data_IF_584870807529
#
_entry.id   IF_584870807529
#
_cell.length_a   1.000
_cell.length_b   1.000
_cell.length_c   1.000
_cell.angle_alpha   90.00
_cell.angle_beta   90.00
_cell.angle_gamma   90.00
#
_symmetry.space_group_name_H-M   'P 1'
#
loop_
_entity.id
_entity.type
_entity.pdbx_description
1 polymer ?
#
# COMPACT_ATOMS: atom_id res chain seq x y z
N UNK A 1 -2.33 23.25 0.10
CA UNK A 1 -3.01 22.56 -1.23
C UNK A 1 -3.89 21.26 -0.53
N UNK A 2 -4.96 21.54 -0.52
CA UNK A 2 -6.35 21.02 -0.01
C UNK A 2 -6.99 19.42 -0.36
N UNK A 3 -6.24 18.45 -0.07
CA UNK A 3 -6.87 17.30 0.11
C UNK A 3 -8.22 16.87 0.85
N UNK A 4 -8.84 17.77 0.27
CA UNK A 4 -10.17 17.48 0.43
C UNK A 4 -11.01 16.29 0.35
N UNK A 5 -10.15 15.36 -0.32
CA UNK A 5 -10.47 14.36 -0.33
C UNK A 5 -10.02 13.28 0.00
N UNK A 6 -9.44 13.14 1.29
CA UNK A 6 -8.77 12.43 2.28
C UNK A 6 -9.95 11.00 2.64
N UNK A 7 -11.08 11.21 2.93
CA UNK A 7 -11.75 10.24 2.85
C UNK A 7 -11.57 9.20 1.53
N UNK A 8 -11.29 9.56 0.66
CA UNK A 8 -11.70 8.86 -1.09
C UNK A 8 -10.09 8.01 -0.68
N UNK A 9 -9.35 8.62 -0.50
CA UNK A 9 -7.58 8.28 -0.35
C UNK A 9 -8.25 7.16 1.16
N UNK A 10 -8.38 7.41 2.25
CA UNK A 10 -8.99 6.77 3.10
C UNK A 10 -9.79 6.12 2.67
N UNK A 11 -10.63 5.85 2.03
CA UNK A 11 -11.53 4.63 1.34
C UNK A 11 -10.99 3.41 0.31
N UNK A 12 -10.02 3.82 -0.56
CA UNK A 12 -9.16 3.64 -1.13
C UNK A 12 -7.97 3.21 0.10
N UNK A 13 -7.84 3.39 0.87
CA UNK A 13 -6.62 2.62 2.04
C UNK A 13 -7.19 2.57 3.21
N UNK A 14 -8.34 2.59 3.97
CA UNK A 14 -9.02 1.50 4.73
C UNK A 14 -8.89 0.10 4.17
N UNK A 15 -8.67 0.47 3.46
CA UNK A 15 -7.86 -1.07 2.58
C UNK A 15 -6.16 -1.79 3.25
N UNK A 16 -6.02 -0.45 3.93
CA UNK A 16 -4.90 -1.00 4.59
C UNK A 16 -4.42 -0.20 5.68
N UNK A 17 -5.09 0.18 6.65
CA UNK A 17 -4.76 0.83 7.89
C UNK A 17 -5.81 -0.14 8.49
N UNK A 18 -5.01 -2.02 9.10
CA UNK A 18 -5.10 -1.59 10.68
C UNK A 18 -4.01 -1.67 11.36
N UNK A 19 -4.26 -1.19 12.24
CA UNK A 19 -2.50 -0.98 13.32
C UNK A 19 -2.58 -2.36 13.66
N UNK A 20 -1.05 -2.69 13.75
CA UNK A 20 -0.59 -3.73 14.93
C UNK A 20 -1.12 -4.73 15.24
N UNK A 21 -2.22 -5.03 14.89
CA UNK A 21 -2.79 -6.44 15.45
C UNK A 21 -1.99 -7.42 13.99
N UNK A 22 -1.26 -8.44 14.65
CA UNK A 22 -1.30 -9.98 13.30
C UNK A 22 -2.55 -9.79 12.69
N UNK A 23 -2.46 -9.84 11.39
CA UNK A 23 -3.87 -9.67 10.61
C UNK A 23 -4.99 -10.88 11.36
N UNK A 24 -5.93 -9.92 11.53
CA UNK A 24 -7.05 -10.92 12.12
C UNK A 24 -7.31 -11.85 11.83
N UNK A 25 -6.78 -11.91 10.63
CA UNK A 25 -7.29 -12.98 9.29
C UNK A 25 -5.67 -12.97 9.19
N UNK A 26 -4.75 -14.46 8.91
CA UNK A 26 -3.60 -14.84 7.89
C UNK A 26 -3.75 -14.20 6.81
N UNK A 27 -2.82 -13.99 5.91
CA UNK A 27 -3.51 -13.80 4.64
C UNK A 27 -4.42 -14.87 3.95
N UNK A 28 -5.09 -14.57 3.41
CA UNK A 28 -6.87 -15.85 3.34
C UNK A 28 -6.00 -16.39 2.53
N UNK A 29 -5.89 -17.93 3.20
CA UNK A 29 -5.64 -19.44 3.16
C UNK A 29 -6.96 -19.40 2.95
N UNK A 30 -7.44 -19.63 1.48
CA UNK A 30 -8.31 -20.30 1.36
C UNK A 30 -8.32 -21.46 1.86
N UNK A 31 -9.28 -22.16 2.68
CA UNK A 31 -9.43 -23.59 3.13
C UNK A 31 -8.75 -24.77 2.41
N UNK A 32 -7.88 -25.22 2.72
CA UNK A 32 -7.36 -26.40 2.11
C UNK A 32 -8.45 -27.43 1.15
N UNK A 33 -9.36 -27.15 0.55
CA UNK A 33 -10.69 -27.62 0.00
C UNK A 33 -11.03 -27.15 -0.80
N UNK A 34 -11.46 -27.76 -1.63
CA UNK A 34 -12.13 -26.97 -3.14
C UNK A 34 -12.97 -25.94 -3.10
N UNK A 35 -13.64 -25.25 -2.13
CA UNK A 35 -14.48 -24.75 -1.87
C UNK A 35 -14.43 -23.26 -1.26
N UNK A 36 -14.91 -22.10 -1.79
CA UNK A 36 -14.93 -20.89 -1.44
C UNK A 36 -15.96 -20.53 0.05
N UNK A 37 -15.39 -19.81 0.92
CA UNK A 37 -16.63 -19.34 1.62
C UNK A 37 -17.98 -19.07 0.76
N UNK A 38 -19.01 -19.37 1.08
CA UNK A 38 -20.08 -19.28 0.45
C UNK A 38 -20.51 -18.09 0.47
N UNK A 39 -20.15 -16.93 0.81
CA UNK A 39 -20.66 -15.57 0.73
C UNK A 39 -19.91 -15.44 -0.30
N UNK A 40 -18.23 -15.49 -0.41
CA UNK A 40 -17.44 -15.39 -1.42
C UNK A 40 -17.48 -15.89 -3.05
N UNK A 41 -18.14 -17.13 -2.45
CA UNK A 41 -18.59 -17.68 -3.65
C UNK A 41 -20.01 -17.41 -4.26
N UNK A 42 -20.73 -16.46 -3.65
CA UNK A 42 -22.11 -15.71 -3.69
C UNK A 42 -21.59 -14.40 -4.70
N UNK A 43 -20.43 -13.67 -4.09
CA UNK A 43 -19.74 -12.41 -4.93
C UNK A 43 -19.17 -12.70 -5.99
N UNK A 44 -18.61 -13.89 -6.27
CA UNK A 44 -18.19 -14.13 -7.65
C UNK A 44 -18.95 -14.84 -8.61
N UNK A 45 -19.90 -15.31 -7.90
CA UNK A 45 -20.36 -16.68 -9.01
C UNK A 45 -22.20 -16.51 -8.68
N UNK A 46 -22.75 -15.85 -7.59
CA UNK A 46 -23.89 -15.80 -7.29
C UNK A 46 -25.10 -14.72 -7.25
N UNK A 47 -23.85 -13.69 -7.54
CA UNK A 47 -24.84 -12.03 -8.39
C UNK A 47 -25.29 -11.80 -9.33
N UNK A 48 -25.57 -13.48 -10.28
CA UNK A 48 -26.39 -13.42 -11.61
C UNK A 48 -27.11 -14.51 -11.78
N UNK A 49 -27.87 -15.05 -10.95
CA UNK A 49 -29.54 -15.94 -11.48
C UNK A 49 -29.77 -15.50 -12.76
N UNK A 50 -29.08 -14.39 -13.73
CA UNK A 50 -30.02 -14.05 -15.00
C UNK A 50 -28.29 -14.13 -15.64
N UNK A 51 -26.86 -14.61 -15.51
CA UNK A 51 -25.95 -14.68 -16.27
C UNK A 51 -26.02 -16.66 -16.75
N UNK A 52 -27.36 -17.14 -16.84
CA UNK A 52 -27.79 -18.26 -17.89
C UNK A 52 -27.69 -18.13 -19.21
N UNK A 53 -26.95 -19.55 -19.52
CA UNK A 53 -26.56 -19.91 -20.64
C UNK A 53 -27.46 -19.04 -22.28
N UNK A 54 -28.44 -18.84 -22.32
CA UNK A 54 -29.42 -18.43 -23.58
C UNK A 54 -29.88 -17.26 -24.04
N UNK A 55 -28.67 -16.24 -23.71
CA UNK A 55 -29.45 -14.44 -24.10
C UNK A 55 -28.22 -14.05 -24.72
N UNK A 56 -28.21 -14.63 -26.44
CA UNK A 56 -27.71 -13.79 -27.51
C UNK A 56 -26.07 -13.18 -27.16
N UNK A 57 -25.53 -13.82 -26.72
CA UNK A 57 -23.89 -13.05 -26.17
C UNK A 57 -23.11 -13.19 -27.17
N UNK A 58 -23.81 -12.19 -28.46
CA UNK A 58 -22.62 -11.97 -29.17
C UNK A 58 -21.71 -10.77 -29.23
N UNK A 59 -21.47 -10.41 -28.09
CA UNK A 59 -20.45 -9.26 -27.63
C UNK A 59 -20.76 -9.69 -25.83
N UNK A 60 -20.25 -10.89 -24.81
CA UNK A 60 -19.17 -11.21 -24.23
C UNK A 60 -19.72 -10.67 -22.74
N UNK A 61 -20.63 -10.19 -22.64
CA UNK A 61 -20.98 -9.48 -21.38
C UNK A 61 -21.76 -9.97 -20.43
N UNK A 62 -21.39 -10.97 -19.98
CA UNK A 62 -21.46 -11.71 -17.99
C UNK A 62 -20.14 -11.04 -17.62
N UNK A 63 -19.60 -9.07 -18.07
CA UNK A 63 -18.58 -8.47 -17.64
C UNK A 63 -18.58 -8.18 -15.75
N UNK A 64 -19.97 -7.40 -15.31
CA UNK A 64 -19.84 -7.19 -14.81
C UNK A 64 -20.51 -8.13 -13.32
N UNK A 65 -20.30 -9.55 -13.64
CA UNK A 65 -20.44 -10.56 -12.42
C UNK A 65 -19.65 -10.94 -11.89
N UNK A 66 -18.32 -11.44 -12.45
CA UNK A 66 -17.09 -11.59 -11.96
C UNK A 66 -16.06 -10.30 -11.32
N UNK A 67 -16.47 -9.37 -11.60
CA UNK A 67 -15.56 -7.99 -11.30
C UNK A 67 -16.70 -7.60 -10.43
N UNK A 68 -17.67 -7.88 -10.16
CA UNK A 68 -19.13 -6.92 -9.60
C UNK A 68 -18.84 -7.44 -8.00
N UNK A 69 -18.26 -8.40 -7.76
CA UNK A 69 -18.25 -8.68 -6.08
C UNK A 69 -17.03 -8.13 -5.89
N UNK A 70 -15.95 -7.55 -6.73
CA UNK A 70 -14.65 -6.43 -6.71
C UNK A 70 -14.98 -5.27 -6.46
N UNK A 71 -15.88 -4.39 -7.13
CA UNK A 71 -16.58 -3.47 -7.43
C UNK A 71 -17.34 -2.88 -6.25
N UNK A 72 -18.13 -4.27 -6.20
CA UNK A 72 -19.67 -4.01 -4.76
C UNK A 72 -19.32 -3.78 -3.39
N UNK A 73 -18.08 -4.74 -3.43
CA UNK A 73 -17.98 -4.97 -1.72
C UNK A 73 -17.31 -3.68 -1.02
N UNK A 74 -17.26 -3.28 -0.24
CA UNK A 74 -16.87 -2.29 0.84
C UNK A 74 -15.73 -2.71 1.45
N UNK A 75 -15.77 -4.26 1.97
CA UNK A 75 -15.29 -4.55 2.90
C UNK A 75 -13.70 -5.23 1.95
N UNK A 76 -12.80 -4.51 3.19
CA UNK A 76 -11.21 -4.94 2.45
C UNK A 76 -10.95 -6.48 2.13
N UNK A 77 -10.95 -6.79 3.87
CA UNK A 77 -10.63 -8.52 3.47
C UNK A 77 -11.48 -9.20 2.11
N UNK A 78 -12.85 -9.43 1.93
CA UNK A 78 -13.30 -9.31 0.77
C UNK A 78 -13.05 -9.19 -0.40
N UNK A 79 -12.57 -7.87 -0.95
CA UNK A 79 -12.02 -7.40 -2.25
C UNK A 79 -10.95 -8.07 -2.38
N UNK A 80 -10.09 -8.39 -1.51
CA UNK A 80 -8.80 -8.74 -1.35
C UNK A 80 -8.85 -10.40 -1.56
N UNK A 81 -9.93 -11.06 -1.06
CA UNK A 81 -10.26 -12.45 -1.21
C UNK A 81 -10.92 -12.71 -2.27
N UNK A 82 -11.74 -12.11 -3.24
CA UNK A 82 -12.09 -12.10 -4.26
C UNK A 82 -11.19 -11.45 -4.92
N UNK A 83 -10.40 -10.77 -5.42
CA UNK A 83 -9.19 -10.54 -6.06
C UNK A 83 -7.92 -11.79 -6.32
N UNK A 84 -7.69 -12.30 -4.59
CA UNK A 84 -7.04 -13.32 -5.21
C UNK A 84 -7.86 -14.56 -5.83
N UNK A 85 -8.91 -14.77 -5.83
CA UNK A 85 -9.79 -15.60 -6.41
C UNK A 85 -9.81 -15.80 -7.85
N UNK A 86 -9.74 -14.31 -7.99
CA UNK A 86 -9.88 -13.93 -9.59
C UNK A 86 -8.59 -14.58 -10.01
N UNK A 87 -7.52 -13.79 -9.78
CA UNK A 87 -6.21 -14.12 -9.74
C UNK A 87 -5.91 -16.08 -10.06
N UNK A 88 -6.07 -16.26 -9.17
CA UNK A 88 -5.83 -18.27 -9.32
C UNK A 88 -7.31 -18.36 -10.73
N UNK A 89 -7.78 -17.83 -10.51
CA UNK A 89 -8.78 -18.37 -11.63
C UNK A 89 -8.22 -18.19 -13.25
N UNK A 90 -7.49 -16.73 -13.76
CA UNK A 90 -6.94 -16.02 -14.37
C UNK A 90 -5.71 -17.01 -14.28
N UNK A 91 -5.20 -17.58 -13.68
CA UNK A 91 -3.95 -18.52 -13.45
C UNK A 91 -4.29 -19.67 -14.70
N UNK A 92 -5.20 -20.36 -14.57
CA UNK A 92 -6.31 -21.32 -15.58
C UNK A 92 -7.11 -20.96 -16.56
N UNK A 93 -7.24 -19.64 -17.12
CA UNK A 93 -7.27 -19.09 -17.92
C UNK A 93 -7.27 -17.56 -18.14
N UNK A 94 -5.71 -17.43 -18.85
CA UNK A 94 -5.43 -16.38 -19.21
C UNK A 94 -5.80 -14.61 -20.11
N UNK A 95 -6.80 -15.37 -20.59
CA UNK A 95 -8.08 -14.68 -21.09
C UNK A 95 -8.96 -14.19 -20.52
N UNK A 96 -8.94 -14.39 -19.14
CA UNK A 96 -10.01 -14.19 -18.04
C UNK A 96 -9.46 -12.85 -17.39
N UNK A 97 -8.00 -13.13 -17.08
CA UNK A 97 -7.36 -12.16 -16.43
C UNK A 97 -6.84 -11.16 -17.66
N UNK A 98 -6.82 -11.05 -18.50
CA UNK A 98 -6.58 -9.87 -19.83
C UNK A 98 -7.47 -9.90 -19.76
N UNK A 99 -9.04 -9.87 -19.65
CA UNK A 99 -10.67 -9.64 -19.76
C UNK A 99 -10.94 -8.90 -18.35
N UNK A 100 -10.37 -8.83 -17.40
CA UNK A 100 -10.42 -8.15 -16.18
C UNK A 100 -9.74 -7.00 -15.79
N UNK A 101 -8.50 -7.34 -16.01
CA UNK A 101 -7.34 -6.06 -16.33
C UNK A 101 -8.03 -5.00 -16.82
N UNK A 102 -8.28 -5.14 -18.25
CA UNK A 102 -9.14 -4.48 -19.68
C UNK A 102 -10.43 -4.08 -19.04
N UNK A 103 -10.84 -4.28 -18.32
CA UNK A 103 -12.18 -3.69 -17.81
C UNK A 103 -11.82 -2.80 -16.36
N UNK A 104 -11.57 -3.11 -15.70
CA UNK A 104 -10.80 -2.23 -14.47
C UNK A 104 -9.94 -1.07 -15.04
N UNK A 105 -9.08 -1.11 -15.70
CA UNK A 105 -8.20 -0.22 -16.51
C UNK A 105 -9.66 0.95 -16.97
N UNK A 106 -10.62 0.30 -17.94
CA UNK A 106 -11.29 0.89 -18.52
C UNK A 106 -12.44 2.14 -17.51
N UNK A 107 -12.59 1.31 -16.34
CA UNK A 107 -13.50 1.67 -15.53
C UNK A 107 -12.49 2.88 -14.70
N UNK A 108 -11.42 2.91 -14.47
CA UNK A 108 -10.66 3.64 -13.81
C UNK A 108 -10.82 5.08 -14.51
N UNK A 109 -11.03 5.48 -16.02
CA UNK A 109 -10.52 6.26 -16.79
C UNK A 109 -11.90 6.84 -17.15
N UNK A 110 -12.71 6.09 -16.50
CA UNK A 110 -14.72 6.56 -16.79
C UNK A 110 -15.01 8.04 -16.02
N UNK A 111 -14.74 8.95 -16.80
CA UNK A 111 -15.65 10.06 -15.84
C UNK A 111 -16.78 10.23 -15.40
N UNK A 112 -17.34 9.67 -15.41
CA UNK A 112 -19.24 9.62 -14.82
C UNK A 112 -18.69 8.47 -13.70
N UNK A 113 -17.74 7.61 -13.46
CA UNK A 113 -17.94 6.60 -12.44
C UNK A 113 -17.40 7.18 -11.38
N UNK A 114 -18.19 6.51 -10.28
CA UNK A 114 -17.95 7.19 -8.71
C UNK A 114 -16.33 7.02 -8.43
N UNK A 115 -15.41 8.26 -7.46
CA UNK A 115 -14.53 7.73 -7.44
C UNK A 115 -14.00 6.86 -6.26
N UNK A 116 -14.73 6.40 -5.44
CA UNK A 116 -14.81 5.22 -4.69
C UNK A 116 -14.55 4.00 -5.40
N UNK A 117 -15.68 3.66 -6.70
CA UNK A 117 -15.36 2.60 -7.63
C UNK A 117 -14.11 2.77 -8.30
N UNK A 118 -13.77 3.73 -8.69
CA UNK A 118 -12.35 4.01 -9.48
C UNK A 118 -11.72 3.27 -8.72
N UNK A 119 -11.61 3.99 -7.33
CA UNK A 119 -10.40 3.40 -6.28
C UNK A 119 -10.35 1.80 -6.05
N UNK A 120 -11.42 1.32 -5.84
CA UNK A 120 -11.44 -0.61 -6.03
C UNK A 120 -10.90 -1.15 -7.07
N UNK A 121 -10.98 -0.31 -8.23
CA UNK A 121 -10.57 -0.63 -9.95
C UNK A 121 -9.26 -1.29 -9.53
N UNK A 122 -8.55 0.05 -8.73
CA UNK A 122 -7.02 0.23 -8.62
C UNK A 122 -6.40 -0.88 -7.59
N UNK A 123 -7.48 -1.08 -6.99
CA UNK A 123 -7.08 -2.68 -6.12
C UNK A 123 -7.21 -4.17 -6.71
N UNK A 124 -7.92 -3.96 -7.67
CA UNK A 124 -8.35 -5.25 -8.73
C UNK A 124 -7.03 -5.01 -9.45
N UNK A 125 -6.68 -4.06 -9.91
CA UNK A 125 -5.10 -4.05 -11.05
C UNK A 125 -3.90 -4.27 -10.14
N UNK A 126 -3.92 -3.14 -8.95
CA UNK A 126 -2.70 -3.49 -8.18
C UNK A 126 -2.71 -5.57 -7.82
N UNK A 127 -3.60 -6.15 -7.78
CA UNK A 127 -3.60 -7.93 -7.31
C UNK A 127 -3.11 -8.26 -8.84
N UNK A 128 -3.82 -8.06 -9.77
CA UNK A 128 -3.21 -8.52 -11.25
C UNK A 128 -2.27 -7.81 -11.65
N UNK A 129 -1.23 -7.46 -10.87
CA UNK A 129 0.20 -6.56 -11.51
C UNK A 129 0.37 -5.98 -12.90
N UNK A 130 -1.02 -4.96 -13.14
CA UNK A 130 -1.58 -4.45 -14.18
C UNK A 130 -0.65 -3.08 -14.13
N UNK A 131 0.87 -2.88 -14.21
CA UNK A 131 1.62 -1.79 -13.79
C UNK A 131 1.30 -0.99 -15.05
N UNK A 132 1.14 -1.37 -16.24
CA UNK A 132 0.83 -0.51 -17.32
C UNK A 132 -0.01 0.18 -17.48
N UNK A 133 -1.43 -0.35 -16.95
CA UNK A 133 -2.64 0.33 -16.73
C UNK A 133 -2.58 1.08 -15.38
N UNK A 134 -2.20 1.25 -14.99
CA UNK A 134 -1.58 1.67 -13.53
C UNK A 134 -0.97 3.10 -13.84
N UNK A 135 0.22 3.02 -14.41
CA UNK A 135 1.29 4.23 -15.33
C UNK A 135 0.21 5.06 -16.33
N UNK A 136 -0.51 4.18 -16.89
CA UNK A 136 -1.39 5.72 -18.19
C UNK A 136 -2.71 6.23 -16.89
N UNK A 137 -2.98 5.42 -16.01
CA UNK A 137 -3.89 6.48 -15.18
C UNK A 137 -3.38 7.16 -14.41
N UNK A 138 -1.86 7.15 -13.75
CA UNK A 138 -1.40 8.09 -13.30
C UNK A 138 -1.55 9.16 -14.01
N UNK A 139 -1.11 9.26 -15.13
CA UNK A 139 -1.07 10.32 -16.05
C UNK A 139 -2.16 11.17 -17.16
N UNK A 140 -3.19 10.10 -16.65
CA UNK A 140 -4.77 10.60 -17.38
C UNK A 140 -5.07 11.69 -16.72
N UNK A 141 -5.48 12.97 -17.57
CA UNK A 141 -6.32 13.96 -16.79
C UNK A 141 -8.08 13.20 -16.57
N UNK A 142 -8.21 12.43 -16.94
CA UNK A 142 -9.70 11.49 -16.76
C UNK A 142 -9.76 11.16 -15.27
N UNK A 143 -8.67 10.50 -14.31
CA UNK A 143 -8.37 10.14 -13.11
C UNK A 143 -8.10 11.41 -12.07
N UNK A 144 -8.90 11.25 -11.11
CA UNK A 144 -8.92 12.82 -9.98
C UNK A 144 -7.80 12.62 -9.30
N UNK A 145 -7.26 13.57 -8.62
CA UNK A 145 -6.07 13.61 -8.00
C UNK A 145 -6.21 12.67 -6.85
N UNK A 146 -7.48 12.68 -6.08
CA UNK A 146 -7.47 11.73 -5.40
C UNK A 146 -7.22 9.85 -5.81
N UNK A 147 -7.74 9.84 -6.66
CA UNK A 147 -7.75 8.54 -7.32
C UNK A 147 -6.55 8.15 -8.26
N UNK A 148 -5.73 8.93 -8.68
CA UNK A 148 -3.99 9.55 -8.63
C UNK A 148 -3.11 8.66 -7.11
N UNK A 149 -3.32 9.23 -6.36
CA UNK A 149 -2.79 9.44 -4.98
C UNK A 149 -3.02 7.78 -4.43
N UNK A 150 -4.02 7.32 -4.95
CA UNK A 150 -4.25 5.87 -5.01
C UNK A 150 -3.76 5.29 -5.92
N UNK A 151 -3.78 5.13 -6.60
CA UNK A 151 -2.66 4.71 -8.41
C UNK A 151 -1.32 4.80 -8.33
N UNK A 152 -0.64 5.82 -7.69
CA UNK A 152 0.86 5.94 -7.10
C UNK A 152 1.42 5.04 -5.78
N UNK A 153 0.25 4.85 -4.88
CA UNK A 153 0.44 3.98 -3.97
C UNK A 153 0.56 2.62 -3.81
N UNK A 154 -0.22 2.27 -5.07
CA UNK A 154 -0.47 0.85 -5.80
C UNK A 154 0.79 0.37 -6.64
N UNK A 155 1.21 1.54 -7.38
CA UNK A 155 2.37 1.28 -8.38
C UNK A 155 3.78 0.71 -7.11
N UNK A 156 3.80 1.67 -6.30
CA UNK A 156 5.04 1.44 -5.30
C UNK A 156 4.66 -0.08 -4.91
N UNK A 157 3.32 -0.32 -4.47
CA UNK A 157 3.38 -1.50 -3.62
C UNK A 157 3.66 -2.65 -4.85
N UNK A 158 3.84 -2.51 -5.79
CA UNK A 158 4.10 -3.35 -7.26
C UNK A 158 5.50 -3.55 -7.33
N UNK A 159 6.71 -2.29 -6.55
CA UNK A 159 7.67 -2.28 -6.76
C UNK A 159 7.76 -1.31 -8.10
N UNK A 160 7.15 -0.65 -8.36
CA UNK A 160 7.18 0.67 -9.95
C UNK A 160 7.16 2.22 -9.61
N UNK A 161 8.51 2.88 -9.40
CA UNK A 161 8.98 3.79 -9.32
C UNK A 161 8.27 4.79 -9.52
N UNK A 162 7.43 4.68 -11.01
CA UNK A 162 6.19 5.80 -11.28
C UNK A 162 5.98 6.21 -10.13
N UNK A 163 5.08 5.73 -8.94
CA UNK A 163 4.47 5.77 -8.43
C UNK A 163 4.94 7.44 -7.54
N UNK A 164 6.66 6.85 -7.13
CA UNK A 164 7.24 7.76 -6.41
C UNK A 164 7.26 9.10 -5.92
N UNK A 165 6.69 9.82 -6.89
CA UNK A 165 6.72 11.03 -7.10
C UNK A 165 5.54 11.82 -6.29
N UNK A 166 4.39 11.35 -6.40
CA UNK A 166 3.21 11.56 -5.83
C UNK A 166 3.29 10.52 -4.17
N UNK A 167 3.60 9.72 -3.87
CA UNK A 167 4.19 8.46 -3.23
C UNK A 167 4.58 9.55 -1.59
N UNK A 168 5.54 10.08 -2.48
CA UNK A 168 6.55 11.05 -1.39
C UNK A 168 5.96 12.25 -1.39
N UNK A 169 4.91 12.72 -2.09
CA UNK A 169 4.07 13.96 -1.57
C UNK A 169 2.67 13.84 -0.50
N UNK A 170 2.79 12.12 -1.08
CA UNK A 170 1.82 11.79 0.73
C UNK A 170 2.05 11.56 1.81
N UNK A 171 2.93 11.25 1.72
CA UNK A 171 3.96 11.15 3.30
C UNK A 171 3.93 12.52 4.06
N UNK A 172 4.02 13.58 3.05
CA UNK A 172 3.81 14.73 3.74
C UNK A 172 1.90 15.60 3.89
N UNK A 173 0.93 14.82 3.96
CA UNK A 173 -0.50 14.56 3.99
C UNK A 173 -0.60 15.08 5.29
N UNK A 174 -1.57 15.96 5.91
CA UNK A 174 -2.06 16.43 7.03
C UNK A 174 -2.77 14.90 8.03
N UNK A 175 -3.20 14.07 6.64
CA UNK A 175 -3.90 12.82 7.46
C UNK A 175 -2.90 12.17 7.44
N UNK A 176 -2.61 11.51 8.92
CA UNK A 176 -1.60 10.64 9.57
C UNK A 176 -2.08 9.17 8.89
N UNK A 177 -3.56 8.58 8.96
CA UNK A 177 -3.59 7.61 8.01
C UNK A 177 -2.97 7.19 6.39
N UNK A 178 -2.96 8.56 5.88
CA UNK A 178 -2.86 8.39 4.43
C UNK A 178 -0.80 8.99 4.19
N UNK A 179 -0.14 9.53 4.92
CA UNK A 179 0.83 9.66 5.06
C UNK A 179 1.73 8.42 5.88
N UNK A 180 1.02 8.03 6.36
CA UNK A 180 1.41 6.52 7.16
C UNK A 180 1.13 5.52 5.86
N UNK A 181 0.13 5.08 5.09
CA UNK A 181 0.36 4.37 4.22
C UNK A 181 1.08 4.57 3.03
N UNK A 182 1.34 5.66 2.74
CA UNK A 182 2.43 5.96 1.40
C UNK A 182 3.96 5.90 2.22
N UNK A 183 4.16 6.01 3.68
CA UNK A 183 5.01 5.45 4.26
C UNK A 183 5.35 4.00 3.71
N UNK A 184 4.23 3.15 3.90
CA UNK A 184 4.57 1.62 4.15
C UNK A 184 4.48 1.26 2.40
N UNK A 185 3.67 1.88 1.39
CA UNK A 185 3.83 2.18 -0.09
C UNK A 185 5.15 1.56 0.00
N UNK A 186 6.21 2.76 0.31
CA UNK A 186 7.74 2.96 0.18
C UNK A 186 8.68 1.84 0.21
N UNK A 187 8.16 1.07 1.57
CA UNK A 187 8.85 0.22 1.95
C UNK A 187 8.45 -1.22 1.71
N UNK A 188 8.36 -1.55 -0.06
CA UNK A 188 8.29 -2.24 -0.99
C UNK A 188 9.61 -2.74 -1.30
N UNK A 189 10.07 -3.79 -1.21
CA UNK A 189 11.13 -4.49 -1.29
C UNK A 189 11.71 -4.43 -2.91
N UNK A 190 10.39 -4.30 -3.85
CA UNK A 190 10.91 -3.87 -5.35
C UNK A 190 11.51 -1.86 -5.47
N UNK A 191 11.46 -1.62 -4.41
CA UNK A 191 12.28 0.05 -4.75
C UNK A 191 13.46 -0.17 -3.58
N UNK A 192 14.15 -0.96 -3.75
CA UNK A 192 15.16 -1.12 -3.18
C UNK A 192 16.21 -0.35 -3.45
N UNK A 193 17.18 0.09 -3.23
CA UNK A 193 17.96 0.96 -4.40
C UNK A 193 17.89 2.05 -4.67
N UNK A 194 16.26 2.72 -4.72
CA UNK A 194 15.86 3.90 -4.48
C UNK A 194 16.40 5.19 -3.59
N UNK A 195 16.72 5.85 -4.16
CA UNK A 195 17.02 7.47 -3.16
C UNK A 195 16.13 7.95 -2.42
N UNK A 196 15.29 8.02 -3.19
CA UNK A 196 14.05 8.81 -3.15
C UNK A 196 12.89 8.27 -2.22
N UNK A 197 13.00 6.87 -2.71
CA UNK A 197 12.00 5.41 -1.67
C UNK A 197 12.97 5.47 0.03
N UNK A 198 14.05 5.12 -0.18
CA UNK A 198 14.88 5.41 1.44
C UNK A 198 15.34 6.56 1.88
N UNK A 199 15.48 7.83 1.49
CA UNK A 199 15.04 9.49 2.05
C UNK A 199 13.70 9.34 2.54
N UNK A 200 12.60 9.25 1.51
CA UNK A 200 11.06 9.52 2.02
C UNK A 200 10.89 8.90 3.56
N UNK A 201 11.30 7.36 3.63
CA UNK A 201 11.13 6.70 4.71
C UNK A 201 12.20 7.15 6.15
N UNK A 202 14.13 7.41 5.70
CA UNK A 202 14.71 8.30 6.43
C UNK A 202 14.36 9.64 7.10
N UNK A 203 13.73 10.47 6.44
CA UNK A 203 12.94 11.75 6.68
C UNK A 203 11.99 11.56 8.43
N UNK A 204 11.01 10.55 7.86
CA UNK A 204 10.37 10.18 9.09
C UNK A 204 10.60 9.55 10.01
N UNK A 205 12.05 9.18 10.68
CA UNK A 205 12.58 8.67 11.63
C UNK A 205 12.55 9.73 12.85
N UNK A 206 11.50 10.36 12.98
CA UNK A 206 11.54 11.11 14.36
C UNK A 206 10.50 10.57 15.43
N UNK A 207 11.65 10.58 16.94
CA UNK A 207 10.41 10.31 17.84
C UNK A 207 9.55 10.99 18.31
N UNK A 208 9.45 12.52 17.70
CA UNK A 208 8.71 13.89 17.88
C UNK A 208 7.32 13.39 17.40
N UNK A 209 7.36 13.01 15.85
CA UNK A 209 6.04 12.64 15.33
C UNK A 209 4.93 11.60 16.04
N UNK A 210 4.07 11.72 15.02
CA UNK A 210 2.77 10.75 15.05
C UNK A 210 3.37 9.32 15.34
N UNK A 211 3.00 8.80 16.24
CA UNK A 211 3.44 7.14 16.74
C UNK A 211 2.89 6.34 15.37
N UNK A 212 1.92 6.43 14.45
CA UNK A 212 1.34 5.89 13.19
C UNK A 212 2.21 6.22 12.36
N UNK A 213 3.36 7.32 11.77
CA UNK A 213 3.94 7.72 11.06
C UNK A 213 5.43 7.35 11.66
N UNK A 214 6.21 7.11 12.83
CA UNK A 214 6.90 6.93 13.11
C UNK A 214 7.24 5.09 13.02
N UNK A 215 5.71 5.03 13.02
CA UNK A 215 5.76 3.46 13.07
C UNK A 215 5.82 2.30 11.50
N UNK A 216 5.29 3.31 11.02
CA UNK A 216 4.99 3.10 9.57
C UNK A 216 6.72 3.18 8.75
N UNK A 217 6.95 4.29 9.16
CA UNK A 217 8.62 4.41 8.65
C UNK A 217 9.68 3.63 9.09
N UNK A 218 9.43 3.04 10.27
CA UNK A 218 10.05 2.17 10.81
C UNK A 218 10.05 0.62 10.11
N UNK A 219 8.90 0.40 10.28
CA UNK A 219 8.22 -1.15 9.24
C UNK A 219 9.01 -1.13 7.88
N UNK A 220 8.58 0.45 7.22
CA UNK A 220 9.30 0.68 5.88
C UNK A 220 10.19 0.51 5.39
N UNK A 221 11.23 0.97 6.54
CA UNK A 221 13.06 0.69 6.15
C UNK A 221 12.69 -0.99 6.04
N UNK A 222 12.83 -1.68 7.15
CA UNK A 222 12.65 -2.78 7.30
C UNK A 222 11.91 -3.47 6.34
N UNK A 223 10.90 -3.38 5.42
CA UNK A 223 10.41 -4.09 4.50
C UNK A 223 11.23 -3.72 3.17
N UNK A 224 11.20 -2.10 3.03
CA UNK A 224 12.76 -1.66 1.93
C UNK A 224 13.81 -2.47 1.92
N UNK A 225 14.50 -3.19 2.96
CA UNK A 225 15.67 -3.98 2.79
C UNK A 225 16.70 -3.70 2.27
N UNK A 226 16.97 -1.93 2.41
CA UNK A 226 17.97 -1.66 2.40
C UNK A 226 18.84 -1.17 3.48
N UNK A 227 20.52 -1.75 3.15
CA UNK A 227 21.23 -2.22 3.95
C UNK A 227 21.46 -0.26 4.45
N UNK A 228 21.59 0.40 3.41
CA UNK A 228 21.66 1.72 4.45
C UNK A 228 21.24 2.10 5.22
N UNK A 229 19.71 1.82 5.39
CA UNK A 229 18.91 1.93 6.69
C UNK A 229 19.88 1.56 7.72
N UNK A 230 20.65 0.70 8.17
CA UNK A 230 21.10 0.11 9.87
C UNK A 230 21.85 1.04 10.21
N UNK A 231 22.20 2.16 9.84
CA UNK A 231 22.91 2.95 10.50
C UNK A 231 21.92 4.02 11.01
N UNK A 232 21.29 4.85 10.49
CA UNK A 232 19.94 5.80 11.03
C UNK A 232 19.35 4.97 11.93
N UNK A 233 18.72 3.66 11.92
CA UNK A 233 18.03 2.77 12.78
C UNK A 233 18.78 2.67 14.23
N UNK A 234 19.85 1.87 13.82
CA UNK A 234 20.64 1.91 15.11
C UNK A 234 21.16 3.29 15.74
N UNK A 235 21.35 4.63 15.46
CA UNK A 235 20.88 5.83 16.07
C UNK A 235 19.52 6.20 16.77
N UNK A 236 18.69 5.54 15.63
CA UNK A 236 17.45 5.76 16.39
C UNK A 236 16.86 5.04 17.65
N UNK A 237 17.42 4.06 17.60
CA UNK A 237 17.35 2.82 18.99
C UNK A 237 18.04 3.98 20.35
N UNK A 238 18.63 5.02 19.98
CA UNK A 238 18.83 5.83 21.47
C UNK A 238 17.58 6.66 21.54
N UNK A 239 16.55 7.15 20.95
CA UNK A 239 15.63 7.86 20.90
C UNK A 239 14.24 7.42 21.14
N UNK A 240 14.03 6.14 20.46
CA UNK A 240 13.17 5.15 19.99
C UNK A 240 12.22 5.18 21.37
N UNK A 241 11.02 5.64 21.41
CA UNK A 241 10.30 5.66 22.15
C UNK A 241 9.41 3.66 22.34
N UNK A 242 9.22 3.39 23.66
CA UNK A 242 8.55 1.78 24.20
C UNK A 242 8.33 1.40 22.40
N UNK A 243 6.89 1.79 22.11
CA UNK A 243 6.20 1.59 21.11
C UNK A 243 6.63 1.77 19.98
N UNK A 244 7.61 1.98 19.58
CA UNK A 244 8.63 1.92 18.31
C UNK A 244 9.54 0.83 18.73
N UNK A 245 10.19 0.33 19.76
CA UNK A 245 11.73 0.09 19.89
C UNK A 245 11.78 -1.40 19.21
N UNK A 246 10.73 -2.60 20.04
CA UNK A 246 10.71 -3.81 18.90
C UNK A 246 10.38 -3.65 17.84
N UNK A 247 9.87 -2.57 16.79
CA UNK A 247 9.88 -2.76 15.58
C UNK A 247 11.59 -2.25 15.00
N UNK A 248 12.05 -1.33 15.31
CA UNK A 248 13.13 -0.55 14.89
C UNK A 248 14.03 -2.13 15.35
N UNK A 249 14.15 -2.64 16.19
CA UNK A 249 15.07 -4.17 16.43
C UNK A 249 14.61 -4.98 15.51
N UNK A 250 13.58 -5.25 15.10
CA UNK A 250 13.43 -6.76 13.74
C UNK A 250 13.17 -5.93 12.74
N UNK A 251 13.40 -4.46 12.32
CA UNK A 251 13.85 -4.16 10.93
C UNK A 251 15.89 -4.33 10.99
N UNK A 252 16.18 -4.21 12.26
CA UNK A 252 17.62 -4.45 11.98
C UNK A 252 17.67 -6.18 12.26
N UNK A 253 17.25 -6.49 12.54
CA UNK A 253 17.15 -8.13 12.51
C UNK A 253 16.86 -8.54 10.60
N UNK A 254 16.20 -7.96 10.57
CA UNK A 254 15.82 -8.19 9.58
C UNK A 254 16.66 -8.11 7.74
N UNK A 255 17.14 -6.68 8.58
CA UNK A 255 18.06 -6.09 7.58
C UNK A 255 19.90 -6.54 7.63
N UNK A 256 19.99 -7.29 9.08
CA UNK A 256 21.55 -7.89 8.91
C UNK A 256 21.22 -9.11 9.33
N UNK A 257 20.42 -10.05 9.72
CA UNK A 257 20.18 -11.35 9.66
C UNK A 257 20.86 -11.34 11.30
N UNK A 258 20.92 -10.41 12.25
CA UNK A 258 21.69 -10.77 13.88
C UNK A 258 20.41 -10.15 14.65
N UNK A 259 20.70 -10.95 15.58
CA UNK A 259 19.79 -10.66 17.05
C UNK A 259 21.04 -10.30 17.80
N UNK A 260 20.74 -9.02 18.27
CA UNK A 260 21.62 -8.06 19.11
C UNK A 260 20.62 -7.59 20.41
N UNK A 261 19.09 -7.60 20.60
CA UNK A 261 18.23 -7.32 21.21
C UNK A 261 18.18 -6.00 21.00
N UNK A 262 17.78 -5.09 22.11
CA UNK A 262 17.71 -3.58 22.59
C UNK A 262 18.21 -3.45 22.82
N UNK A 263 19.75 -3.39 22.98
CA UNK A 263 21.11 -2.32 23.28
C UNK A 263 21.62 -1.86 22.29
N UNK A 264 20.98 -0.30 22.53
CA UNK A 264 21.55 0.61 21.56
C UNK A 264 23.25 0.40 20.91
N UNK A 265 24.19 0.38 22.34
CA UNK A 265 25.41 0.14 21.96
C UNK A 265 25.56 -0.92 21.70
N UNK A 266 25.53 -2.13 21.36
CA UNK A 266 25.48 -3.31 20.61
C UNK A 266 25.19 -2.97 19.12
N UNK A 267 24.54 -2.13 18.88
CA UNK A 267 23.74 -2.20 17.38
C UNK A 267 24.99 -1.00 16.92
N UNK A 268 24.96 0.00 17.56
CA UNK A 268 26.75 0.79 17.31
C UNK A 268 27.82 -0.06 17.42
N UNK A 269 28.21 -0.95 18.42
CA UNK A 269 29.47 -1.43 18.16
C UNK A 269 29.26 -2.68 16.44
N UNK A 270 28.17 -3.00 16.22
CA UNK A 270 28.01 -3.92 14.96
C UNK A 270 28.57 -3.20 14.04
N UNK A 271 27.75 -1.97 13.61
CA UNK A 271 27.84 -0.94 12.84
C UNK A 271 29.12 -0.15 12.81
N UNK A 272 29.63 0.29 13.64
CA UNK A 272 31.60 0.42 13.46
C UNK A 272 32.31 -0.95 12.84
N UNK A 273 31.75 -2.40 13.23
CA UNK A 273 32.76 -3.41 12.96
C UNK A 273 32.25 -3.92 11.39
N UNK A 274 31.14 -3.03 10.97
CA UNK A 274 30.32 -3.57 9.74
C UNK A 274 29.59 -2.06 9.27
N UNK A 275 30.33 -1.21 8.86
CA UNK A 275 29.99 -0.09 8.24
C UNK A 275 29.00 -0.19 6.91
N UNK A 276 27.71 -0.34 6.95
CA UNK A 276 27.17 -0.19 5.83
C UNK A 276 27.58 1.21 4.86
N UNK A 277 27.00 0.93 3.48
CA UNK A 277 27.06 2.21 2.61
C UNK A 277 26.21 3.61 3.76
N UNK A 278 26.69 4.90 3.25
CA UNK A 278 25.82 5.99 3.82
C UNK A 278 24.89 6.25 2.68
N UNK A 279 23.54 6.53 3.31
CA UNK A 279 22.27 6.74 3.15
C UNK A 279 22.58 7.99 2.12
N UNK A 280 22.08 8.87 1.45
CA UNK A 280 22.09 9.89 0.25
C UNK A 280 21.46 10.63 1.13
N UNK A 281 22.06 12.41 1.70
CA UNK A 281 21.82 13.15 2.52
C UNK A 281 20.34 13.58 2.54
N UNK A 282 19.69 13.28 3.91
CA UNK A 282 18.26 13.70 4.23
C UNK A 282 17.89 14.81 5.43
N UNK A 283 17.16 15.33 5.57
CA UNK A 283 16.64 15.96 6.68
C UNK A 283 15.53 15.95 7.18
N UNK A 284 16.19 15.38 8.53
CA UNK A 284 14.75 14.86 9.48
C UNK A 284 13.79 15.97 9.33
N UNK A 285 12.41 15.43 9.41
CA UNK A 285 10.90 16.07 9.19
C UNK A 285 10.55 16.71 10.81
N UNK A 286 10.97 17.58 11.00
CA UNK A 286 10.28 18.17 11.94
C UNK A 286 9.04 17.97 12.54
N UNK A 287 8.82 18.01 14.14
CA UNK A 287 7.24 18.10 14.18
C UNK A 287 6.94 19.17 13.99
N UNK A 288 5.24 19.37 13.12
CA UNK A 288 4.42 20.69 12.87
C UNK A 288 3.82 20.63 14.31
N UNK A 289 4.26 21.84 14.92
CA UNK A 289 3.08 22.35 15.78
C UNK A 289 1.88 22.66 15.14
N UNK A 290 0.92 22.89 16.39
CA UNK A 290 -0.38 24.07 15.69
C UNK A 290 -0.30 25.52 15.13
N UNK A 291 0.84 25.66 15.43
CA UNK A 291 1.52 27.36 14.84
C UNK A 291 2.11 27.09 13.17
N UNK A 292 2.22 25.73 13.28
CA UNK A 292 2.96 25.54 11.75
C UNK A 292 1.76 25.51 10.99
N UNK A 293 0.31 25.15 11.07
CA UNK A 293 -0.44 24.72 10.41
C UNK A 293 -1.39 26.36 10.13
N UNK A 294 -0.90 27.49 10.82
CA UNK A 294 -2.05 28.92 10.02
C UNK A 294 -2.88 28.79 11.06
N UNK A 295 -2.79 28.27 11.98
CA UNK A 295 -4.31 27.96 12.94
C UNK A 295 -3.96 29.34 13.86
N UNK A 296 -4.71 30.29 14.29
CA UNK A 296 -4.32 31.68 14.80
C UNK A 296 -4.31 31.22 16.69
N UNK A 297 -3.48 31.98 17.05
CA UNK A 297 -3.15 31.48 18.70
C UNK A 297 -4.53 31.56 19.18
N UNK A 298 -4.98 31.12 20.62
CA UNK A 298 -5.93 31.25 21.15
C UNK A 298 -6.31 32.31 22.24
#
# INVERSE_FOLDING_TARGET
>A
MRWLATGLVIAALAACGSEGAAPEHPPVELPAGNLLPEEIETYVFGGAQSCRADADCGSGICYYGVCGGLLNVDTRWMQDAIAATLVQLAERDPRLGERIVWNLARILVRPRTDAAFRARCVVGLERFGATTELRDALTSEQVPESVQGAVALALCRLGDAAGLPLTLALTEDDSAPVAAEALRALGTPGLRGSDDALVGLLRTLNADLDADLVRAAVDGLGGLGDPRAIGPLAGFLTTAPDFVLIRAVRALRALTGTALGEDPAAWGAWVAAHPPSPPPPYTVRAYRTERDIGLPPP
#
